data_IF_641372742664
#
_entry.id   IF_641372742664
#
_cell.length_a   1.000
_cell.length_b   1.000
_cell.length_c   1.000
_cell.angle_alpha   90.00
_cell.angle_beta   90.00
_cell.angle_gamma   90.00
#
_symmetry.space_group_name_H-M   'P 1'
#
loop_
_entity.id
_entity.type
_entity.pdbx_description
1 polymer ?
#
# COMPACT_ATOMS: atom_id res chain seq x y z
N UNK A 1 2.76 4.62 22.84
CA UNK A 1 1.78 4.72 21.73
C UNK A 1 1.48 3.29 21.95
N UNK A 2 0.18 2.64 21.65
CA UNK A 2 -1.07 1.58 21.54
C UNK A 2 0.00 0.52 20.93
N UNK A 3 0.18 -0.82 21.20
CA UNK A 3 0.93 -1.59 20.76
C UNK A 3 0.37 -1.85 19.59
N UNK A 4 -1.10 -2.16 19.68
CA UNK A 4 -1.91 -2.17 18.40
C UNK A 4 -1.68 -1.85 17.44
N UNK A 5 -1.62 -0.18 17.95
CA UNK A 5 -1.43 0.82 16.07
C UNK A 5 0.02 0.69 15.68
N UNK A 6 0.98 0.71 16.54
CA UNK A 6 1.87 0.27 15.75
C UNK A 6 2.04 -0.92 15.01
N UNK A 7 1.18 -2.04 15.74
CA UNK A 7 1.47 -3.17 14.46
C UNK A 7 0.61 -3.89 13.63
N UNK A 8 -0.49 -2.86 13.59
CA UNK A 8 -1.08 -1.99 12.57
C UNK A 8 -0.67 -1.35 11.06
N UNK A 9 0.34 -0.31 11.36
CA UNK A 9 0.92 0.39 11.25
C UNK A 9 1.72 -0.30 10.02
N UNK A 10 2.87 -1.06 11.11
CA UNK A 10 4.22 -2.30 10.54
C UNK A 10 3.44 -2.76 9.69
N UNK A 11 2.12 -3.90 9.84
CA UNK A 11 1.76 -4.98 9.16
C UNK A 11 1.13 -3.93 7.81
N UNK A 12 0.80 -3.12 7.88
CA UNK A 12 0.10 -2.17 6.49
C UNK A 12 1.22 -1.56 5.59
N UNK A 13 2.61 -1.39 6.35
CA UNK A 13 3.81 -0.95 5.87
C UNK A 13 4.36 -2.02 4.73
N UNK A 14 4.62 -2.95 5.46
CA UNK A 14 5.22 -3.91 5.31
C UNK A 14 4.17 -4.98 3.77
N UNK A 15 3.26 -5.22 3.93
CA UNK A 15 2.34 -5.36 2.80
C UNK A 15 2.52 -4.63 1.83
N UNK A 16 2.31 -3.19 1.62
CA UNK A 16 2.49 -2.37 0.72
C UNK A 16 3.83 -2.44 0.12
N UNK A 17 4.90 -2.34 0.90
CA UNK A 17 6.07 -2.90 0.52
C UNK A 17 6.28 -4.25 0.03
N UNK A 18 5.90 -5.19 0.25
CA UNK A 18 5.83 -6.35 -0.46
C UNK A 18 4.76 -6.26 -1.62
N UNK A 19 3.95 -5.54 -2.07
CA UNK A 19 3.03 -5.37 -2.97
C UNK A 19 3.71 -4.31 -4.09
N UNK A 20 4.73 -3.66 -3.79
CA UNK A 20 5.55 -2.83 -4.47
C UNK A 20 6.20 -3.56 -5.14
N UNK A 21 7.04 -4.39 -4.20
CA UNK A 21 8.38 -5.79 -4.87
C UNK A 21 7.47 -6.65 -5.74
N UNK A 22 6.21 -6.92 -5.73
CA UNK A 22 5.68 -7.93 -6.28
C UNK A 22 4.45 -7.42 -7.55
N UNK A 23 4.72 -5.84 -7.74
CA UNK A 23 4.13 -4.97 -8.61
C UNK A 23 3.70 -5.52 -9.76
N UNK A 24 5.00 -6.15 -10.32
CA UNK A 24 4.67 -6.98 -11.93
C UNK A 24 3.72 -7.98 -11.71
N UNK A 25 4.06 -8.49 -10.88
CA UNK A 25 3.16 -10.02 -10.79
C UNK A 25 1.44 -9.68 -10.52
N UNK A 26 1.63 -8.93 -9.82
CA UNK A 26 0.00 -8.17 -9.65
C UNK A 26 -0.47 -8.16 -11.04
N UNK A 27 0.22 -7.15 -11.72
CA UNK A 27 -0.27 -6.62 -13.04
C UNK A 27 -0.79 -7.79 -13.80
N UNK A 28 0.45 -8.70 -13.78
CA UNK A 28 0.40 -9.89 -15.20
C UNK A 28 -0.50 -11.07 -14.56
N UNK A 29 -1.36 -11.33 -13.19
CA UNK A 29 -1.65 -12.06 -12.30
C UNK A 29 -2.90 -11.88 -12.40
N UNK A 30 -3.53 -10.93 -11.82
CA UNK A 30 -4.56 -10.46 -11.45
C UNK A 30 -5.85 -10.28 -12.82
N UNK A 31 -6.51 -10.07 -12.63
CA UNK A 31 -7.99 -9.81 -13.61
C UNK A 31 -7.92 -8.49 -13.46
N UNK A 32 -7.57 -7.50 -12.25
CA UNK A 32 -7.90 -6.09 -11.99
C UNK A 32 -6.57 -5.67 -12.76
N UNK A 33 -5.63 -6.35 -12.27
CA UNK A 33 -4.42 -5.87 -13.17
C UNK A 33 -4.10 -5.47 -14.53
N UNK A 34 -4.53 -6.61 -15.23
CA UNK A 34 -4.72 -7.34 -16.75
C UNK A 34 -5.94 -5.95 -17.06
N UNK A 35 -7.07 -5.62 -16.15
CA UNK A 35 -8.02 -4.57 -16.92
C UNK A 35 -7.45 -3.44 -16.82
N UNK A 36 -6.35 -3.21 -15.82
CA UNK A 36 -5.97 -1.79 -15.55
C UNK A 36 -4.63 -1.37 -16.63
N UNK A 37 -3.68 -2.15 -16.97
CA UNK A 37 -2.77 -2.64 -18.42
C UNK A 37 -3.59 -2.24 -19.43
N UNK A 38 -4.92 -2.83 -19.73
CA UNK A 38 -5.33 -2.91 -20.86
C UNK A 38 -6.11 -1.39 -21.57
N UNK A 39 -6.67 -0.50 -19.90
CA UNK A 39 -6.87 0.68 -20.15
C UNK A 39 -6.08 1.65 -19.96
N UNK A 40 -5.40 1.68 -19.31
CA UNK A 40 -3.93 2.60 -18.99
C UNK A 40 -2.83 2.56 -19.93
N UNK A 41 -2.69 0.85 -19.83
CA UNK A 41 -1.00 0.81 -20.59
C UNK A 41 -0.26 0.36 -19.68
N UNK A 42 0.74 -0.45 -20.00
CA UNK A 42 1.54 -1.15 -18.91
C UNK A 42 2.21 -0.13 -17.72
N UNK A 43 2.82 0.53 -18.75
CA UNK A 43 3.86 1.68 -17.88
C UNK A 43 2.99 2.27 -16.84
N UNK A 44 1.97 2.93 -17.70
CA UNK A 44 0.96 3.60 -16.39
C UNK A 44 0.45 3.00 -15.14
N UNK A 45 0.10 1.47 -15.34
CA UNK A 45 -0.87 0.89 -14.30
C UNK A 45 0.52 0.56 -13.88
N UNK A 46 1.71 0.38 -13.94
CA UNK A 46 2.61 0.08 -12.88
C UNK A 46 2.86 1.33 -12.09
N UNK A 47 3.09 2.63 -12.90
CA UNK A 47 3.06 3.85 -11.65
C UNK A 47 1.81 4.03 -10.79
N UNK A 48 0.25 3.64 -11.51
CA UNK A 48 -0.50 4.05 -10.41
C UNK A 48 -0.42 3.07 -9.24
N UNK A 49 -0.04 1.61 -9.42
CA UNK A 49 0.07 0.96 -8.17
C UNK A 49 1.59 0.87 -7.86
N UNK A 50 2.42 1.62 -8.12
CA UNK A 50 3.25 1.79 -7.20
C UNK A 50 3.12 3.41 -6.47
N UNK A 51 2.28 4.12 -7.22
CA UNK A 51 1.92 5.01 -6.10
C UNK A 51 0.88 5.18 -4.99
N UNK A 52 -0.23 3.70 -5.37
CA UNK A 52 -1.01 3.55 -4.21
C UNK A 52 -0.45 2.47 -3.14
N UNK A 53 0.65 1.80 -4.10
CA UNK A 53 1.40 1.04 -2.59
C UNK A 53 2.68 1.97 -1.98
N UNK A 54 3.51 2.78 -2.18
CA UNK A 54 3.95 4.09 -1.57
C UNK A 54 2.96 4.96 -0.64
N UNK A 55 2.02 5.36 -1.38
CA UNK A 55 0.93 6.32 -0.34
C UNK A 55 0.88 5.19 0.96
N UNK A 56 0.39 3.96 1.00
CA UNK A 56 0.36 2.45 1.71
C UNK A 56 1.28 2.86 3.02
N UNK A 57 2.54 2.63 1.67
CA UNK A 57 3.90 2.41 3.00
C UNK A 57 3.75 3.89 3.86
N UNK A 58 3.82 5.38 2.85
CA UNK A 58 4.02 6.31 3.94
C UNK A 58 2.91 6.74 5.20
N UNK A 59 1.78 5.97 4.80
CA UNK A 59 0.61 6.11 5.25
C UNK A 59 0.72 5.25 7.06
N UNK A 60 1.25 3.86 6.95
CA UNK A 60 1.40 2.81 7.22
C UNK A 60 2.63 3.16 8.31
N UNK A 61 3.45 3.57 8.00
CA UNK A 61 5.16 4.21 8.59
C UNK A 61 4.14 5.68 9.46
N UNK A 62 3.27 6.26 9.31
CA UNK A 62 2.66 7.39 9.32
C UNK A 62 2.23 7.13 11.13
N UNK A 63 1.10 5.89 10.72
CA UNK A 63 0.62 5.49 12.18
C UNK A 63 1.39 4.46 12.82
N UNK A 64 2.20 4.10 12.54
CA UNK A 64 3.68 3.64 12.88
C UNK A 64 4.25 4.58 13.96
N UNK A 65 4.81 5.49 13.40
CA UNK A 65 5.85 6.81 14.11
C UNK A 65 4.46 7.78 15.17
N UNK A 66 3.45 7.42 15.33
CA UNK A 66 2.26 8.45 16.08
C UNK A 66 2.05 9.70 15.18
N UNK A 67 2.60 9.96 14.28
CA UNK A 67 2.17 10.85 13.70
C UNK A 67 0.86 11.01 12.95
N UNK A 68 0.51 9.88 12.48
CA UNK A 68 -1.22 9.86 13.27
C UNK A 68 -1.87 9.15 13.83
N UNK A 69 -2.03 9.62 14.88
CA UNK A 69 -3.40 9.25 16.11
C UNK A 69 -4.79 8.77 15.63
N UNK A 70 -5.37 7.78 15.53
CA UNK A 70 -6.77 8.01 15.53
C UNK A 70 -7.29 8.19 16.54
N UNK A 71 -8.55 9.08 16.53
CA UNK A 71 -9.29 9.09 17.62
C UNK A 71 -9.69 8.02 18.50
N UNK A 72 -9.30 8.15 19.33
CA UNK A 72 -10.06 7.01 20.69
C UNK A 72 -10.90 7.94 21.21
N UNK A 73 -11.65 6.50 20.84
CA UNK A 73 -13.30 7.50 21.38
C UNK A 73 -13.16 6.62 23.00
N UNK A 74 -13.48 7.02 24.01
CA UNK A 74 -13.19 6.55 25.43
C UNK A 74 -14.73 6.46 25.51
#
# INVERSE_FOLDING_TARGET
>A
MPTEQIFIGLTTAALCGVGLYREFWFLSETNKGQWLTRNFGFSTALWILRGLFTVGVIFGLSLALGIVNPIRWD
#
